data_IF_625846135144
#
_entry.id   IF_625846135144
#
_cell.length_a   1.000
_cell.length_b   1.000
_cell.length_c   1.000
_cell.angle_alpha   90.00
_cell.angle_beta   90.00
_cell.angle_gamma   90.00
#
_symmetry.space_group_name_H-M   'P 1'
#
loop_
_entity.id
_entity.type
_entity.pdbx_description
1 polymer ?
#
# COMPACT_ATOMS: atom_id res chain seq x y z
N UNK A 1 -18.24 -21.55 -2.97
CA UNK A 1 -17.38 -22.12 -2.92
C UNK A 1 -16.16 -21.81 -3.63
N UNK A 2 -16.32 -21.82 -4.95
CA UNK A 2 -15.21 -21.63 -5.55
C UNK A 2 -14.90 -19.80 -5.88
N UNK A 3 -16.26 -19.74 -5.95
CA UNK A 3 -16.45 -18.02 -6.54
C UNK A 3 -16.10 -17.22 -5.30
N UNK A 4 -16.39 -17.79 -3.79
CA UNK A 4 -15.69 -16.54 -2.55
C UNK A 4 -14.30 -16.80 -2.59
N UNK A 5 -13.41 -17.90 -2.62
CA UNK A 5 -12.23 -17.57 -2.78
C UNK A 5 -11.75 -17.23 -3.65
N UNK A 6 -12.22 -16.75 -4.72
CA UNK A 6 -11.73 -15.74 -5.76
C UNK A 6 -12.51 -14.33 -5.61
N UNK A 7 -12.98 -14.44 -4.64
CA UNK A 7 -13.54 -12.58 -4.54
C UNK A 7 -12.14 -12.54 -3.15
N UNK A 8 -12.25 -13.06 -2.08
CA UNK A 8 -10.97 -13.02 -1.42
C UNK A 8 -10.03 -12.64 -1.62
N UNK A 9 -9.41 -14.08 -2.65
CA UNK A 9 -7.80 -13.84 -4.00
C UNK A 9 -7.77 -12.24 -4.47
N UNK A 10 -9.29 -11.78 -4.78
CA UNK A 10 -9.03 -10.38 -5.50
C UNK A 10 -8.73 -8.95 -4.60
N UNK A 11 -9.13 -9.32 -3.46
CA UNK A 11 -9.23 -8.62 -2.01
C UNK A 11 -8.31 -8.28 -1.49
N UNK A 12 -7.25 -9.48 -1.55
CA UNK A 12 -5.92 -9.04 -1.13
C UNK A 12 -4.92 -8.89 -2.42
N UNK A 13 -5.38 -9.18 -3.27
CA UNK A 13 -4.30 -8.83 -4.20
C UNK A 13 -4.82 -7.05 -4.14
N UNK A 14 -5.69 -6.31 -4.14
CA UNK A 14 -6.09 -4.97 -3.80
C UNK A 14 -5.25 -4.16 -2.75
N UNK A 15 -4.51 -5.38 -2.19
CA UNK A 15 -3.89 -5.04 -0.47
C UNK A 15 -2.19 -5.66 -0.27
N UNK A 16 -1.76 -6.10 -2.00
CA UNK A 16 0.05 -6.22 -2.30
C UNK A 16 0.42 -5.24 -2.89
N UNK A 17 1.11 -4.67 -2.77
CA UNK A 17 1.80 -3.43 -4.10
C UNK A 17 3.75 -3.37 -3.52
N UNK A 18 4.25 -3.26 -4.25
CA UNK A 18 5.40 -3.00 -4.70
C UNK A 18 5.81 -1.16 -4.37
N UNK A 19 4.58 -0.37 -4.85
CA UNK A 19 4.82 1.03 -4.27
C UNK A 19 5.88 1.49 -3.01
N UNK A 20 6.23 2.19 -2.93
CA UNK A 20 6.95 2.28 -2.03
C UNK A 20 6.53 3.53 -0.87
N UNK A 21 5.46 4.43 -1.63
CA UNK A 21 4.83 5.25 -0.95
C UNK A 21 3.42 4.84 -0.15
N UNK A 22 3.29 3.57 -0.68
CA UNK A 22 1.23 3.10 -0.21
C UNK A 22 1.33 1.97 0.69
N UNK A 23 2.85 1.28 0.74
CA UNK A 23 3.43 0.16 1.87
C UNK A 23 2.94 0.44 2.91
N UNK A 24 2.89 -0.33 3.62
CA UNK A 24 2.77 -0.28 5.16
C UNK A 24 3.41 -1.41 5.93
N UNK A 25 3.89 -2.15 5.49
CA UNK A 25 4.91 -3.57 6.12
C UNK A 25 5.57 -4.06 4.69
N UNK A 26 6.25 -4.95 5.35
CA UNK A 26 7.04 -5.87 4.57
C UNK A 26 6.79 -7.23 5.28
N UNK A 27 6.74 -8.00 4.18
CA UNK A 27 6.24 -9.80 4.20
C UNK A 27 7.06 -10.52 2.99
N UNK A 28 7.60 -11.65 4.05
CA UNK A 28 8.18 -12.61 3.28
C UNK A 28 6.72 -13.59 2.96
N UNK A 29 6.06 -13.76 1.88
CA UNK A 29 4.82 -14.33 1.54
C UNK A 29 4.99 -16.50 1.58
N UNK A 30 6.04 -16.83 1.45
CA UNK A 30 6.65 -17.93 1.87
C UNK A 30 6.45 -18.24 2.96
N UNK A 31 6.47 -17.43 3.82
CA UNK A 31 6.78 -16.93 5.67
C UNK A 31 5.02 -17.16 6.01
N UNK A 32 4.55 -16.42 5.06
CA UNK A 32 3.28 -15.50 5.99
C UNK A 32 2.05 -17.21 5.82
N UNK A 33 2.45 -17.78 4.24
CA UNK A 33 0.72 -18.80 3.93
C UNK A 33 1.54 -19.66 5.13
N UNK A 34 2.35 -20.07 5.71
CA UNK A 34 2.42 -21.46 6.22
C UNK A 34 2.67 -21.44 7.68
N UNK A 35 2.02 -20.13 8.19
CA UNK A 35 1.53 -20.08 9.73
C UNK A 35 0.18 -20.43 10.11
N UNK A 36 0.12 -22.12 10.07
CA UNK A 36 -0.80 -22.95 10.48
C UNK A 36 -1.87 -22.67 11.09
N UNK A 37 -1.27 -22.40 12.77
CA UNK A 37 -1.84 -21.99 13.77
C UNK A 37 -2.59 -21.05 13.65
N UNK A 38 -2.51 -20.40 12.27
CA UNK A 38 -3.10 -18.96 12.42
C UNK A 38 -5.27 -19.15 12.31
N UNK A 39 -5.13 -20.30 11.31
CA UNK A 39 -6.72 -21.23 11.13
C UNK A 39 -6.59 -22.34 10.77
N UNK A 40 -5.73 -23.05 11.13
CA UNK A 40 -5.81 -24.31 11.61
C UNK A 40 -6.18 -25.42 10.33
N UNK A 41 -5.56 -24.91 9.03
CA UNK A 41 -5.87 -25.28 7.56
C UNK A 41 -4.54 -25.99 7.34
N UNK A 42 -4.70 -26.21 5.71
CA UNK A 42 -3.77 -26.89 4.96
C UNK A 42 -2.56 -26.35 4.90
N UNK A 43 -1.18 -27.19 4.84
CA UNK A 43 0.10 -26.55 4.96
C UNK A 43 0.42 -25.21 4.51
N UNK A 44 0.24 -24.61 3.08
CA UNK A 44 0.04 -23.58 2.85
C UNK A 44 -1.19 -22.69 2.40
N UNK A 45 -1.76 -21.53 2.46
CA UNK A 45 -2.72 -20.79 2.46
C UNK A 45 -2.45 -19.09 2.20
N UNK A 46 -3.18 -19.02 1.09
CA UNK A 46 -2.98 -17.33 0.66
C UNK A 46 -3.94 -16.24 1.53
N UNK A 47 -4.97 -17.35 1.97
CA UNK A 47 -6.05 -16.19 2.96
C UNK A 47 -4.90 -16.20 4.33
N UNK A 48 -3.99 -16.52 4.41
CA UNK A 48 -2.90 -16.01 5.89
C UNK A 48 -2.63 -14.58 5.90
N UNK A 49 -2.70 -15.00 4.80
CA UNK A 49 -1.99 -13.09 3.80
C UNK A 49 -3.16 -12.16 4.04
N UNK A 50 -4.82 -12.15 4.05
CA UNK A 50 -5.34 -11.56 4.19
C UNK A 50 -6.22 -11.54 5.79
N UNK A 51 -5.91 -12.82 6.76
CA UNK A 51 -5.56 -12.50 7.81
C UNK A 51 -4.54 -11.37 8.28
N UNK A 52 -3.45 -11.54 7.92
CA UNK A 52 -2.43 -10.76 8.65
C UNK A 52 -2.99 -9.20 8.26
N UNK A 53 -3.38 -8.94 6.91
CA UNK A 53 -3.32 -7.44 6.27
C UNK A 53 -4.73 -6.76 7.17
N UNK A 54 -5.63 -7.84 7.25
CA UNK A 54 -6.65 -7.41 8.67
C UNK A 54 -6.25 -7.08 9.85
N UNK A 55 -5.62 -7.98 10.69
CA UNK A 55 -4.19 -7.42 11.68
C UNK A 55 -3.97 -6.29 11.49
N UNK A 56 -3.15 -5.76 10.38
CA UNK A 56 -2.82 -4.64 10.18
C UNK A 56 -3.57 -3.73 10.12
N UNK A 57 -4.76 -3.70 9.44
CA UNK A 57 -5.77 -2.70 9.13
C UNK A 57 -6.15 -2.20 10.88
N UNK A 58 -6.39 -3.34 11.19
CA UNK A 58 -7.21 -2.89 13.15
C UNK A 58 -6.06 -2.43 13.73
N UNK A 59 -4.60 -2.68 13.28
CA UNK A 59 -3.13 -1.97 14.31
C UNK A 59 -3.13 -0.25 14.05
N UNK A 60 -3.31 -0.10 12.45
CA UNK A 60 -3.09 1.08 11.96
C UNK A 60 -4.18 1.98 11.74
N UNK A 61 -5.67 1.56 12.35
CA UNK A 61 -6.72 2.07 12.29
C UNK A 61 -7.07 2.83 10.74
N UNK A 62 -7.01 1.79 9.55
CA UNK A 62 -7.04 1.89 8.07
C UNK A 62 -7.42 1.21 7.45
N UNK A 63 -8.84 1.33 6.71
CA UNK A 63 -9.34 0.32 6.50
C UNK A 63 -8.87 -0.63 5.31
N UNK A 64 -7.77 0.31 4.62
CA UNK A 64 -7.13 -0.30 3.35
C UNK A 64 -5.64 -0.06 3.37
N UNK A 65 -4.75 -1.22 4.09
CA UNK A 65 -3.88 -1.49 4.48
C UNK A 65 -2.61 -2.08 3.37
N UNK A 66 -2.05 -1.50 2.57
CA UNK A 66 -1.19 -2.08 1.49
C UNK A 66 0.45 -2.89 2.34
N UNK A 67 0.61 -4.50 1.52
CA UNK A 67 1.34 -4.61 2.42
C UNK A 67 2.95 -5.17 1.08
N UNK A 68 3.97 -4.79 1.13
CA UNK A 68 5.20 -5.48 0.28
C UNK A 68 5.57 -6.53 0.76
N UNK A 69 5.15 -7.36 -0.54
CA UNK A 69 5.14 -8.97 -0.58
C UNK A 69 6.53 -9.21 -1.37
N UNK A 70 7.37 -10.31 0.03
CA UNK A 70 8.78 -10.87 -0.97
C UNK A 70 8.76 -12.48 -1.18
N UNK A 71 8.78 -12.56 -2.53
CA UNK A 71 8.01 -14.43 -3.22
C UNK A 71 9.35 -14.80 -3.42
N UNK A 72 9.70 -16.08 -2.78
CA UNK A 72 10.54 -16.97 -3.50
C UNK A 72 9.77 -17.68 -4.78
N UNK A 73 10.65 -17.47 -5.86
CA UNK A 73 10.30 -18.17 -7.08
C UNK A 73 9.82 -19.73 -7.36
N UNK A 74 10.21 -20.33 -6.95
CA UNK A 74 9.82 -21.65 -5.91
C UNK A 74 8.46 -22.02 -5.68
N UNK A 75 7.81 -20.65 -5.26
CA UNK A 75 6.11 -20.92 -4.50
C UNK A 75 5.58 -20.92 -5.63
N UNK A 76 5.81 -19.92 -7.08
CA UNK A 76 5.34 -20.42 -8.35
C UNK A 76 4.83 -21.61 -8.61
N UNK A 77 5.50 -22.35 -8.47
CA UNK A 77 5.24 -24.00 -8.22
C UNK A 77 5.26 -25.03 -7.04
N UNK A 78 5.15 -24.46 -5.93
CA UNK A 78 4.63 -24.70 -4.98
C UNK A 78 3.39 -25.92 -4.91
N UNK A 79 3.25 -27.23 -4.66
CA UNK A 79 2.46 -28.29 -4.73
C UNK A 79 1.60 -28.22 -3.53
N UNK A 80 1.93 -27.35 -2.11
CA UNK A 80 0.92 -27.27 -0.99
C UNK A 80 -0.23 -26.21 -1.00
N UNK A 81 0.61 -24.69 -2.47
CA UNK A 81 -0.73 -24.36 -2.74
C UNK A 81 -2.09 -24.97 -3.55
N UNK A 82 -2.74 -24.05 -3.76
CA UNK A 82 -4.23 -25.17 -4.78
C UNK A 82 -3.27 -24.30 -6.07
N UNK A 83 -3.93 -24.70 -7.01
CA UNK A 83 -3.79 -24.53 -8.53
C UNK A 83 -4.29 -22.86 -8.63
N UNK A 84 -5.43 -22.69 -7.86
CA UNK A 84 -6.26 -21.77 -8.13
C UNK A 84 -5.04 -20.13 -7.92
N UNK A 85 -4.79 -20.25 -6.21
CA UNK A 85 -3.46 -20.23 -5.25
C UNK A 85 -2.30 -19.38 -6.12
N UNK A 86 -1.56 -21.00 -6.84
CA UNK A 86 -0.44 -20.34 -7.56
C UNK A 86 -0.77 -19.68 -8.94
N UNK A 87 -2.07 -19.72 -9.43
CA UNK A 87 -2.26 -19.10 -10.38
C UNK A 87 -2.23 -17.12 -10.56
N UNK A 88 -2.74 -16.79 -9.47
CA UNK A 88 -2.96 -15.49 -8.68
C UNK A 88 -1.78 -15.30 -7.98
N UNK A 89 -1.01 -15.82 -7.72
CA UNK A 89 0.82 -15.21 -7.32
C UNK A 89 1.50 -15.57 -8.39
N UNK A 90 1.37 -16.32 -9.62
CA UNK A 90 1.72 -15.65 -10.72
C UNK A 90 1.44 -14.39 -11.31
N UNK A 91 0.01 -14.32 -11.97
CA UNK A 91 -0.62 -12.73 -12.02
C UNK A 91 -0.33 -11.63 -11.26
N UNK A 92 -0.02 -12.05 -9.98
CA UNK A 92 0.66 -10.70 -9.08
C UNK A 92 2.46 -10.48 -9.57
N UNK A 93 3.07 -11.44 -9.82
CA UNK A 93 4.19 -11.53 -10.52
C UNK A 93 4.46 -10.99 -11.57
N UNK A 94 3.63 -10.70 -12.83
CA UNK A 94 3.44 -10.51 -14.17
C UNK A 94 3.01 -9.16 -13.97
N UNK A 95 2.20 -8.77 -12.59
CA UNK A 95 1.56 -7.15 -12.83
C UNK A 95 2.75 -6.33 -11.92
N UNK A 96 3.32 -7.02 -11.26
CA UNK A 96 4.85 -7.19 -10.39
C UNK A 96 4.11 -6.26 -8.86
N UNK A 97 3.23 -6.79 -8.86
CA UNK A 97 2.41 -6.32 -7.37
C UNK A 97 2.73 -7.07 -6.32
N UNK A 98 3.93 -7.99 -6.36
CA UNK A 98 4.85 -8.52 -5.44
C UNK A 98 6.07 -8.88 -6.30
N UNK A 99 7.54 -8.87 -5.48
CA UNK A 99 8.52 -9.21 -5.77
C UNK A 99 9.24 -10.11 -5.68
N UNK A 100 9.33 -11.23 -7.00
CA UNK A 100 9.68 -12.60 -7.19
C UNK A 100 10.95 -12.53 -7.14
N UNK A 101 11.78 -13.52 -6.27
CA UNK A 101 13.42 -13.46 -6.15
C UNK A 101 13.59 -15.32 -6.46
N UNK A 102 14.58 -15.55 -6.89
CA UNK A 102 15.61 -16.74 -6.84
C UNK A 102 16.06 -17.24 -5.37
N UNK A 103 16.58 -15.98 -5.36
CA UNK A 103 17.34 -16.09 -4.03
C UNK A 103 17.19 -15.09 -2.77
N UNK A 104 15.58 -14.97 -1.41
CA UNK A 104 14.90 -13.76 -1.18
C UNK A 104 16.46 -13.12 -0.38
N UNK A 105 17.22 -14.13 0.55
CA UNK A 105 18.18 -14.46 1.53
C UNK A 105 17.85 -12.91 2.64
N UNK A 106 18.48 -11.65 2.36
CA UNK A 106 18.40 -10.54 3.27
C UNK A 106 17.43 -9.38 2.51
N UNK A 107 16.80 -9.51 1.59
CA UNK A 107 15.68 -8.82 0.74
C UNK A 107 14.92 -8.10 1.50
N UNK A 108 14.13 -8.72 1.99
CA UNK A 108 12.94 -8.47 3.53
C UNK A 108 13.44 -7.39 4.26
N UNK A 109 14.32 -7.74 4.71
CA UNK A 109 14.90 -6.69 5.67
C UNK A 109 15.73 -5.01 4.87
N UNK A 110 16.21 -5.79 3.92
CA UNK A 110 17.03 -4.63 2.92
C UNK A 110 15.67 -3.23 2.37
N UNK A 111 14.50 -4.06 2.29
CA UNK A 111 12.96 -3.01 1.74
C UNK A 111 12.88 -2.64 2.89
N UNK A 112 12.74 -3.26 3.82
CA UNK A 112 12.25 -2.53 4.85
C UNK A 112 13.34 -1.41 5.57
N UNK A 113 14.70 -1.51 5.56
CA UNK A 113 15.75 -0.55 5.89
C UNK A 113 15.45 0.97 4.90
N UNK A 114 15.33 0.47 3.25
CA UNK A 114 15.06 1.45 2.62
C UNK A 114 14.03 2.33 2.71
N UNK A 115 13.35 1.50 2.97
CA UNK A 115 11.72 2.30 2.89
C UNK A 115 11.71 3.16 4.50
N UNK A 116 12.07 2.15 5.11
CA UNK A 116 11.75 2.36 6.67
C UNK A 116 10.08 1.90 7.59
N UNK A 117 10.21 1.04 6.79
CA UNK A 117 8.66 -0.17 7.22
C UNK A 117 9.14 -1.28 8.23
N UNK A 118 7.94 -1.46 9.06
CA UNK A 118 8.24 -2.81 9.55
C UNK A 118 8.03 -3.94 8.79
N UNK A 119 8.93 -4.96 9.62
CA UNK A 119 8.59 -6.41 9.22
C UNK A 119 7.30 -7.38 9.70
N UNK A 120 6.68 -7.97 9.26
CA UNK A 120 5.97 -8.62 9.71
C UNK A 120 6.35 -10.42 9.97
N UNK A 121 7.26 -10.72 10.46
CA UNK A 121 8.06 -11.90 10.76
C UNK A 121 8.00 -12.88 11.93
N UNK A 122 7.83 -14.27 12.28
CA UNK A 122 8.14 -14.65 13.19
C UNK A 122 9.69 -15.16 13.16
N UNK A 123 10.80 -14.92 12.18
CA UNK A 123 12.28 -15.05 11.94
C UNK A 123 12.98 -13.94 12.82
N UNK A 124 14.22 -14.08 14.06
CA UNK A 124 14.12 -13.49 15.16
C UNK A 124 14.91 -12.53 14.40
N UNK A 125 15.26 -12.85 13.31
CA UNK A 125 16.74 -12.22 12.36
C UNK A 125 18.29 -12.34 13.48
N UNK A 126 18.85 -13.23 14.30
CA UNK A 126 19.72 -13.13 15.12
C UNK A 126 20.81 -12.75 14.15
N UNK A 127 21.79 -12.63 14.88
CA UNK A 127 23.59 -12.05 14.05
C UNK A 127 22.91 -10.88 13.00
N UNK A 128 21.83 -10.60 12.48
CA UNK A 128 21.70 -9.66 11.56
C UNK A 128 22.09 -7.92 11.99
N UNK A 129 21.82 -7.64 13.39
CA UNK A 129 21.54 -6.67 14.22
C UNK A 129 22.45 -5.64 13.55
N UNK A 130 24.13 -6.01 13.21
CA UNK A 130 25.55 -5.14 12.87
C UNK A 130 24.69 -4.66 11.29
N UNK A 131 24.38 -5.02 10.57
CA UNK A 131 23.77 -4.94 9.12
C UNK A 131 22.50 -3.61 9.13
N UNK A 132 21.47 -4.40 10.37
CA UNK A 132 20.51 -4.05 10.30
C UNK A 132 20.34 -3.39 11.41
N UNK A 133 20.87 -2.10 11.91
CA UNK A 133 20.14 -1.78 13.34
C UNK A 133 19.23 -1.46 13.85
N UNK A 134 18.20 -1.29 12.91
CA UNK A 134 17.06 -0.60 13.26
C UNK A 134 16.27 -1.92 13.49
N UNK A 135 16.24 -3.12 13.86
CA UNK A 135 15.86 -4.27 14.15
C UNK A 135 15.79 -4.34 15.69
N UNK A 136 16.53 -3.40 16.33
CA UNK A 136 16.33 -3.44 18.07
C UNK A 136 15.04 -2.83 18.08
N UNK A 137 14.80 -1.37 17.57
CA UNK A 137 13.40 -0.34 17.72
C UNK A 137 12.48 -1.37 18.10
N UNK A 138 11.46 -0.70 18.58
CA UNK A 138 10.20 -1.17 19.46
C UNK A 138 9.04 -0.90 17.71
N UNK A 139 8.48 -1.90 17.55
CA UNK A 139 7.89 -1.88 16.49
C UNK A 139 7.90 -2.48 15.26
N UNK A 140 9.35 -2.62 15.28
CA UNK A 140 9.76 -2.25 13.47
C UNK A 140 10.17 -3.91 12.97
N UNK A 141 9.95 -5.09 14.28
CA UNK A 141 9.70 -6.46 13.89
C UNK A 141 8.78 -6.92 14.82
N UNK A 142 7.62 -7.42 14.00
CA UNK A 142 6.09 -8.03 14.44
C UNK A 142 5.99 -9.34 14.36
N UNK A 143 6.02 -10.27 15.23
CA UNK A 143 5.07 -11.39 14.63
C UNK A 143 3.64 -11.74 15.39
N UNK A 144 3.04 -11.96 13.86
CA UNK A 144 1.57 -12.44 13.64
C UNK A 144 1.23 -13.32 14.36
N UNK A 145 0.76 -13.57 15.41
CA UNK A 145 0.37 -15.02 16.51
C UNK A 145 -1.22 -14.99 16.84
N UNK A 146 -2.04 -15.74 16.85
CA UNK A 146 -3.43 -16.29 16.72
C UNK A 146 -3.90 -15.21 18.46
N UNK A 147 -4.90 -15.06 17.86
CA UNK A 147 -5.36 -14.27 18.84
C UNK A 147 -7.18 -14.52 19.09
N UNK A 148 -7.95 -13.80 19.71
CA UNK A 148 -9.44 -13.66 19.77
C UNK A 148 -9.76 -12.53 18.78
N UNK A 149 -10.49 -13.18 17.71
CA UNK A 149 -10.93 -12.95 16.16
C UNK A 149 -9.95 -12.34 15.65
N UNK A 150 -8.66 -13.02 15.25
CA UNK A 150 -8.15 -13.18 14.42
C UNK A 150 -6.14 -13.01 14.86
N UNK A 151 -5.50 -12.64 13.84
CA UNK A 151 -4.33 -12.64 14.22
C UNK A 151 -4.03 -10.97 14.95
N UNK A 152 -3.33 -10.86 16.28
CA UNK A 152 -2.68 -10.14 16.61
C UNK A 152 -1.03 -10.03 16.25
N UNK A 153 -0.42 -8.79 16.77
CA UNK A 153 0.60 -8.72 16.90
C UNK A 153 1.90 -8.79 17.78
N UNK A 154 2.68 -9.35 18.26
CA UNK A 154 3.40 -9.35 19.40
C UNK A 154 5.11 -9.21 18.63
N UNK A 155 5.83 -8.02 20.29
CA UNK A 155 7.02 -7.91 19.25
C UNK A 155 7.51 -8.76 19.06
N UNK A 156 8.17 -9.17 18.31
CA UNK A 156 9.60 -10.27 18.17
C UNK A 156 10.52 -9.76 17.67
N UNK A 157 11.60 -8.46 18.12
CA UNK A 157 12.38 -8.38 18.44
C UNK A 157 12.16 -6.29 18.32
N UNK A 158 13.16 -6.04 19.64
CA UNK A 158 12.88 -4.38 20.26
C UNK A 158 11.67 -4.40 21.13
N UNK A 159 10.83 -5.02 21.05
CA UNK A 159 9.85 -4.71 21.41
C UNK A 159 8.44 -3.85 21.11
N UNK A 160 7.73 -3.62 21.94
CA UNK A 160 6.10 -2.96 20.67
C UNK A 160 5.25 -4.16 19.95
N UNK A 161 4.19 -3.97 20.55
CA UNK A 161 3.11 -4.45 19.79
C UNK A 161 2.52 -3.37 18.45
N UNK A 162 2.26 -2.72 18.42
CA UNK A 162 2.07 -2.46 17.25
C UNK A 162 3.32 -1.56 16.32
N UNK A 163 2.36 -1.64 14.83
CA UNK A 163 3.91 -1.59 13.27
C UNK A 163 4.18 0.11 13.98
N UNK A 164 5.43 0.00 13.71
CA UNK A 164 6.04 1.67 13.91
C UNK A 164 6.87 1.80 12.23
N UNK A 165 6.65 3.24 11.49
CA UNK A 165 7.72 3.35 10.63
C UNK A 165 8.90 4.47 11.21
N UNK A 166 9.96 4.07 10.36
CA UNK A 166 10.96 4.14 10.78
C UNK A 166 11.96 5.43 9.95
N UNK A 167 12.62 6.02 10.09
CA UNK A 167 13.14 6.70 8.87
C UNK A 167 14.05 5.80 8.14
N UNK A 168 13.66 6.03 6.81
CA UNK A 168 14.48 5.95 5.62
C UNK A 168 15.60 5.74 6.02
N UNK A 169 16.55 4.36 5.53
CA UNK A 169 18.18 4.51 5.37
C UNK A 169 18.75 5.60 4.08
N UNK A 170 19.69 6.30 4.67
CA UNK A 170 20.64 7.06 3.55
C UNK A 170 20.69 6.81 2.38
N UNK A 171 20.72 5.68 2.12
CA UNK A 171 20.99 4.49 0.80
C UNK A 171 19.60 4.59 0.28
N UNK A 172 18.36 4.24 0.74
CA UNK A 172 16.79 4.54 0.56
C UNK A 172 16.33 6.11 -0.05
N UNK A 173 17.02 6.71 0.79
CA UNK A 173 16.95 8.49 0.42
C UNK A 173 17.42 8.66 -0.89
N UNK A 174 18.81 8.06 -1.34
CA UNK A 174 19.08 8.39 -2.36
C UNK A 174 18.67 7.88 -3.63
N UNK A 175 18.29 6.60 -3.50
CA UNK A 175 17.96 5.78 -4.27
C UNK A 175 16.30 5.62 -4.66
N UNK A 176 15.59 6.01 -4.26
CA UNK A 176 14.22 6.17 -4.34
C UNK A 176 14.31 8.24 -4.48
N UNK A 177 15.12 8.70 -5.07
CA UNK A 177 15.21 10.03 -5.65
C UNK A 177 15.17 9.84 -7.19
N UNK A 178 15.98 8.63 -7.73
CA UNK A 178 16.25 8.48 -8.81
C UNK A 178 14.81 6.97 -9.86
N UNK A 179 15.07 7.30 -10.86
CA UNK A 179 14.37 6.31 -11.59
C UNK A 179 15.47 5.33 -12.03
N UNK A 180 14.97 3.88 -12.23
CA UNK A 180 15.69 3.01 -12.81
C UNK A 180 15.11 2.25 -13.64
N UNK A 181 16.37 2.00 -14.90
CA UNK A 181 15.96 0.80 -15.60
C UNK A 181 16.14 -0.67 -15.78
N UNK A 182 15.68 -1.59 -16.22
CA UNK A 182 16.28 -3.01 -16.51
C UNK A 182 16.79 -3.20 -17.65
N UNK A 183 17.88 -3.56 -18.20
CA UNK A 183 18.09 -3.90 -19.62
C UNK A 183 16.68 -5.17 -19.85
N UNK A 184 16.54 -5.56 -19.07
CA UNK A 184 15.52 -6.99 -19.43
C UNK A 184 13.90 -6.37 -20.19
N UNK A 185 14.14 -7.02 -21.47
CA UNK A 185 12.52 -6.18 -22.00
C UNK A 185 11.32 -6.47 -21.23
N UNK A 186 10.13 -5.66 -20.82
CA UNK A 186 9.23 -6.39 -20.33
C UNK A 186 9.06 -6.64 -18.74
N UNK A 187 10.23 -6.50 -18.16
CA UNK A 187 10.56 -6.33 -16.36
C UNK A 187 9.30 -5.46 -15.73
N UNK A 188 8.51 -6.29 -14.97
CA UNK A 188 7.63 -5.51 -14.71
C UNK A 188 7.81 -4.48 -13.45
N UNK A 189 9.20 -4.71 -12.83
CA UNK A 189 9.40 -3.45 -11.49
C UNK A 189 10.10 -2.34 -12.31
N UNK A 190 10.97 -2.37 -13.27
CA UNK A 190 11.86 -1.77 -13.35
C UNK A 190 11.82 -1.77 -15.49
N UNK A 191 10.64 -2.14 -15.88
CA UNK A 191 10.53 -1.62 -17.33
C UNK A 191 10.16 -0.50 -17.82
N UNK A 192 10.19 0.09 -18.97
CA UNK A 192 9.24 1.00 -19.59
C UNK A 192 7.92 1.36 -19.52
N UNK A 193 7.17 0.41 -19.21
CA UNK A 193 6.04 -0.01 -19.15
C UNK A 193 5.50 -1.24 -20.53
N UNK A 194 4.53 -2.49 -19.67
CA UNK A 194 4.27 -3.19 -20.36
C UNK A 194 5.12 -4.90 -20.11
N UNK A 195 4.25 -5.62 -18.76
CA UNK A 195 5.14 -6.25 -18.42
C UNK A 195 5.04 -7.79 -19.86
N UNK A 196 6.41 -7.97 -20.19
CA UNK A 196 6.82 -8.81 -21.85
C UNK A 196 6.05 -10.12 -21.58
N UNK A 197 5.06 -10.35 -21.84
CA UNK A 197 3.93 -11.15 -21.96
C UNK A 197 3.26 -11.54 -23.17
N UNK A 198 2.73 -12.39 -23.77
CA UNK A 198 1.84 -12.56 -25.10
C UNK A 198 0.25 -11.43 -24.58
N UNK A 199 -0.21 -11.39 -23.22
CA UNK A 199 -1.10 -10.77 -22.84
C UNK A 199 -0.72 -8.95 -22.50
N UNK A 200 0.97 -8.89 -22.94
CA UNK A 200 1.54 -7.38 -22.23
C UNK A 200 0.54 -6.15 -22.85
N UNK A 201 -0.41 -6.56 -23.95
CA UNK A 201 -1.01 -5.25 -24.60
C UNK A 201 -2.58 -5.05 -23.41
N UNK A 202 -3.12 -5.86 -22.77
CA UNK A 202 -4.13 -6.16 -22.10
C UNK A 202 -3.67 -5.73 -20.75
N UNK A 203 -2.45 -6.28 -20.03
CA UNK A 203 -1.84 -5.64 -19.02
C UNK A 203 -1.31 -4.25 -18.53
N UNK A 204 -2.02 -3.43 -19.52
CA UNK A 204 -1.32 -2.09 -19.14
C UNK A 204 -1.85 -1.41 -17.46
N UNK A 205 -0.96 -2.38 -16.24
CA UNK A 205 -0.88 -2.05 -14.93
C UNK A 205 -0.15 -0.15 -15.26
N UNK A 206 -0.69 0.88 -15.34
CA UNK A 206 -0.51 2.12 -15.20
C UNK A 206 0.14 2.28 -14.21
N UNK A 207 1.12 1.92 -14.07
CA UNK A 207 2.35 2.00 -13.33
C UNK A 207 2.57 3.55 -13.18
N UNK A 208 2.29 4.90 -12.29
CA UNK A 208 3.04 5.65 -12.29
C UNK A 208 4.42 5.55 -12.55
N UNK A 209 5.22 6.25 -12.61
CA UNK A 209 6.73 6.27 -12.64
C UNK A 209 7.15 6.22 -10.81
N UNK A 210 6.60 7.14 -10.06
CA UNK A 210 6.49 7.66 -8.74
C UNK A 210 6.07 6.35 -8.14
N UNK A 211 5.97 5.35 -8.32
CA UNK A 211 5.54 3.78 -7.55
C UNK A 211 6.36 2.86 -7.89
N UNK A 212 8.01 3.22 -8.22
CA UNK A 212 8.61 2.11 -8.75
C UNK A 212 9.40 1.40 -7.60
N UNK A 213 9.76 0.12 -7.07
CA UNK A 213 9.84 -0.27 -6.17
C UNK A 213 11.54 -0.06 -5.56
N UNK A 214 11.91 0.44 -4.76
CA UNK A 214 13.24 0.43 -4.10
C UNK A 214 14.55 -0.86 -5.21
N UNK A 215 15.32 -0.84 -5.97
CA UNK A 215 16.48 -1.74 -6.57
C UNK A 215 17.12 -2.47 -5.11
N UNK A 216 17.65 -3.59 -5.47
CA UNK A 216 18.54 -4.61 -4.56
C UNK A 216 20.02 -3.65 -4.27
N UNK A 217 20.52 -3.44 -3.92
CA UNK A 217 21.93 -3.24 -3.65
C UNK A 217 22.52 -4.36 -3.37
N UNK A 218 23.77 -4.92 -4.70
CA UNK A 218 24.35 -6.10 -4.44
C UNK A 218 26.17 -5.45 -4.95
N UNK A 219 26.92 -5.43 -3.17
CA UNK A 219 28.11 -4.60 -3.40
C UNK A 219 27.90 -3.14 -3.69
N UNK A 220 26.71 -2.44 -3.12
CA UNK A 220 26.85 -1.43 -3.16
C UNK A 220 25.90 -0.58 -4.81
N UNK A 221 25.68 -1.72 -5.79
CA UNK A 221 25.44 -1.22 -6.88
C UNK A 221 23.85 -1.90 -6.78
N UNK A 222 22.77 -0.89 -7.54
CA UNK A 222 21.79 -0.50 -7.90
C UNK A 222 21.76 -1.99 -9.08
N UNK A 223 21.11 -3.01 -8.58
CA UNK A 223 20.52 -4.27 -9.54
C UNK A 223 18.86 -3.92 -9.61
N UNK A 224 18.73 -4.95 -10.44
CA UNK A 224 16.75 -5.51 -10.52
C UNK A 224 16.70 -6.77 -9.14
N UNK A 225 15.94 -6.94 -8.65
CA UNK A 225 15.68 -8.03 -7.58
C UNK A 225 14.89 -9.19 -8.50
N UNK A 226 14.45 -9.02 -9.84
CA UNK A 226 13.90 -10.14 -10.64
C UNK A 226 14.99 -10.86 -11.07
N UNK A 227 15.48 -9.84 -11.85
CA UNK A 227 16.76 -10.46 -13.18
C UNK A 227 18.27 -10.43 -12.30
N UNK A 228 18.60 -9.88 -11.74
CA UNK A 228 20.00 -9.95 -11.41
C UNK A 228 20.38 -9.03 -11.77
N UNK A 229 20.35 -8.52 -13.04
CA UNK A 229 21.27 -7.38 -13.96
C UNK A 229 21.20 -6.25 -12.91
N UNK A 230 22.14 -5.54 -13.67
CA UNK A 230 22.52 -4.13 -13.19
C UNK A 230 21.16 -2.79 -13.82
N UNK A 231 21.00 -2.00 -12.91
CA UNK A 231 20.21 -0.81 -13.39
C UNK A 231 20.92 0.05 -13.74
N UNK A 232 19.75 1.03 -14.82
CA UNK A 232 20.83 2.02 -15.43
C UNK A 232 19.53 3.39 -14.40
N UNK A 233 20.20 4.42 -14.69
CA UNK A 233 19.99 5.45 -14.16
C UNK A 233 19.48 6.54 -15.00
N UNK A 234 17.53 5.95 -15.11
CA UNK A 234 17.09 6.88 -16.25
C UNK A 234 16.24 8.25 -15.55
N UNK A 235 17.48 9.23 -14.59
CA UNK A 235 17.14 10.42 -14.56
C UNK A 235 16.21 10.57 -13.43
N UNK A 236 15.58 11.72 -12.64
CA UNK A 236 15.01 11.56 -11.22
C UNK A 236 13.79 11.46 -11.11
N UNK A 237 13.42 10.51 -10.26
CA UNK A 237 12.06 10.41 -9.88
C UNK A 237 10.88 11.27 -9.71
N UNK A 238 9.80 11.30 -10.73
CA UNK A 238 9.14 12.45 -10.03
C UNK A 238 8.19 12.63 -9.32
N UNK A 239 8.36 13.79 -8.63
CA UNK A 239 7.53 14.13 -7.26
C UNK A 239 6.25 13.83 -6.93
N UNK A 240 6.46 13.14 -5.64
CA UNK A 240 5.04 12.84 -5.35
C UNK A 240 5.12 13.23 -3.87
N UNK A 241 2.82 13.15 -3.71
CA UNK A 241 2.94 13.68 -2.49
C UNK A 241 1.47 12.43 -1.92
N UNK A 242 1.78 11.66 -0.95
CA UNK A 242 0.93 10.86 -0.62
C UNK A 242 -0.32 11.89 0.07
N UNK A 243 -1.69 11.32 -0.45
CA UNK A 243 -2.77 11.97 0.01
C UNK A 243 -3.49 10.72 0.85
N UNK A 244 -4.76 10.84 1.76
CA UNK A 244 -5.23 9.77 2.35
C UNK A 244 -6.80 10.69 2.45
N UNK A 245 -7.94 9.91 2.09
CA UNK A 245 -9.24 9.91 2.26
C UNK A 245 -9.82 9.18 3.61
N UNK A 246 -10.35 10.33 4.39
CA UNK A 246 -11.03 9.80 5.56
C UNK A 246 -12.83 9.93 5.91
N UNK A 247 -12.98 9.05 5.89
CA UNK A 247 -14.62 8.81 6.24
C UNK A 247 -15.17 8.64 7.22
N UNK A 248 -15.98 9.25 7.79
CA UNK A 248 -16.35 8.78 8.93
C UNK A 248 -15.77 8.62 10.41
N UNK A 249 -14.41 9.73 10.41
CA UNK A 249 -13.08 9.31 11.14
C UNK A 249 -12.08 8.36 10.75
N UNK A 250 -12.47 7.56 9.91
CA UNK A 250 -11.45 6.68 9.67
C UNK A 250 -10.70 6.23 8.07
N UNK A 251 -9.23 6.29 8.38
CA UNK A 251 -9.01 6.58 6.46
C UNK A 251 -9.56 5.46 6.01
N UNK A 252 -10.08 5.30 4.97
CA UNK A 252 -10.71 4.45 4.36
C UNK A 252 -9.32 4.29 3.07
N UNK A 253 -8.78 4.93 2.34
CA UNK A 253 -7.67 5.07 1.59
C UNK A 253 -6.51 5.70 1.28
N UNK A 254 -5.37 5.57 1.30
CA UNK A 254 -3.95 6.53 0.66
C UNK A 254 -3.97 6.57 -0.96
N UNK A 255 -3.63 6.91 -1.50
CA UNK A 255 -3.40 7.58 -2.89
C UNK A 255 -2.00 7.96 -3.14
N UNK A 256 -1.22 8.24 -4.21
CA UNK A 256 -0.13 9.05 -4.23
C UNK A 256 -0.77 10.02 -5.73
N UNK A 257 -0.34 11.57 -5.32
CA UNK A 257 -0.26 12.62 -6.30
C UNK A 257 1.14 12.10 -7.47
N UNK A 258 1.09 12.81 -8.25
CA UNK A 258 2.38 12.89 -9.18
C UNK A 258 2.20 14.06 -10.16
N UNK A 259 3.39 14.96 -10.24
CA UNK A 259 3.58 16.07 -11.43
C UNK A 259 3.04 15.35 -12.46
N UNK A 260 3.03 14.18 -13.10
CA UNK A 260 2.74 13.59 -14.28
C UNK A 260 1.25 13.77 -14.31
N UNK A 261 0.56 13.75 -13.32
CA UNK A 261 -0.69 13.20 -13.79
C UNK A 261 -1.64 13.60 -13.02
N UNK A 262 -3.02 14.58 -12.78
CA UNK A 262 -3.96 14.64 -11.97
C UNK A 262 -4.62 13.54 -10.78
N UNK A 263 -4.97 13.73 -9.81
CA UNK A 263 -5.81 12.37 -9.12
C UNK A 263 -7.54 13.36 -9.27
N UNK A 264 -8.19 12.67 -9.52
CA UNK A 264 -9.89 12.92 -9.48
C UNK A 264 -10.36 12.31 -8.72
N UNK A 265 -10.98 12.76 -7.19
CA UNK A 265 -11.74 12.26 -5.70
C UNK A 265 -13.42 12.50 -6.25
N UNK A 266 -14.06 11.42 -5.97
CA UNK A 266 -15.30 11.42 -6.54
C UNK A 266 -16.29 10.34 -5.83
N UNK A 267 -17.48 10.57 -5.99
CA UNK A 267 -18.16 9.48 -5.76
C UNK A 267 -18.07 7.88 -6.82
N UNK A 268 -17.53 8.28 -8.48
CA UNK A 268 -16.96 7.30 -9.01
C UNK A 268 -16.99 7.97 -10.16
N UNK A 269 -15.49 8.58 -10.25
CA UNK A 269 -14.52 9.27 -11.26
C UNK A 269 -14.30 8.52 -12.48
N UNK A 270 -14.81 8.83 -13.45
CA UNK A 270 -14.39 7.69 -14.67
C UNK A 270 -13.05 8.30 -15.88
N UNK A 271 -11.72 8.88 -14.58
CA UNK A 271 -10.33 8.70 -15.24
C UNK A 271 -9.79 7.65 -14.54
N UNK A 272 -8.46 6.89 -15.35
CA UNK A 272 -8.19 5.88 -14.86
C UNK A 272 -7.18 6.61 -14.05
N UNK A 273 -7.18 5.70 -12.59
CA UNK A 273 -6.40 6.47 -11.60
C UNK A 273 -7.26 7.40 -10.34
N UNK A 274 -8.51 7.48 -10.86
CA UNK A 274 -9.73 8.30 -10.33
C UNK A 274 -9.91 7.49 -8.90
N UNK A 275 -10.12 8.58 -7.36
CA UNK A 275 -10.32 7.86 -6.16
C UNK A 275 -11.70 7.50 -6.55
N UNK A 276 -12.24 6.40 -6.34
CA UNK A 276 -14.08 5.74 -5.55
C UNK A 276 -13.96 6.25 -4.57
N UNK A 277 -15.23 7.04 -4.44
CA UNK A 277 -15.59 7.05 -2.82
C UNK A 277 -17.30 6.49 -2.44
N UNK A 278 -17.59 6.01 -3.55
CA UNK A 278 -19.13 5.75 -3.86
C UNK A 278 -19.55 4.41 -2.91
N UNK A 279 -18.51 3.17 -2.36
CA UNK A 279 -18.92 2.43 -1.61
C UNK A 279 -18.58 2.38 -0.12
N UNK A 280 -18.07 4.34 0.67
CA UNK A 280 -17.75 4.53 1.75
C UNK A 280 -18.60 5.45 2.00
N UNK A 281 -20.09 6.04 1.43
CA UNK A 281 -20.78 6.84 1.35
C UNK A 281 -21.79 6.44 1.77
N UNK A 282 -22.48 7.19 2.84
CA UNK A 282 -23.93 6.73 3.20
C UNK A 282 -24.98 7.58 1.72
N UNK A 283 -26.35 7.28 2.05
CA UNK A 283 -26.93 7.93 0.74
C UNK A 283 -27.38 9.52 0.48
N UNK A 284 -26.90 9.57 1.61
CA UNK A 284 -27.27 11.76 1.43
C UNK A 284 -25.75 11.74 0.68
N UNK A 285 -24.54 12.11 1.41
CA UNK A 285 -23.40 11.89 0.88
C UNK A 285 -23.24 11.34 -0.91
N UNK A 286 -23.85 10.15 -1.00
CA UNK A 286 -23.37 9.45 -1.75
C UNK A 286 -24.76 10.52 -3.14
N UNK A 287 -25.48 11.28 -3.09
CA UNK A 287 -26.43 12.48 -3.47
C UNK A 287 -25.74 13.36 -3.91
N UNK A 288 -24.91 13.67 -2.62
CA UNK A 288 -24.70 15.14 -2.79
C UNK A 288 -22.92 14.82 -3.47
N UNK A 289 -21.78 14.23 -3.26
CA UNK A 289 -20.65 13.94 -3.74
C UNK A 289 -20.91 13.58 -5.45
N UNK A 290 -20.93 14.74 -6.01
CA UNK A 290 -20.63 14.72 -7.74
C UNK A 290 -19.57 13.26 -7.98
N UNK A 291 -19.75 12.71 -9.29
CA UNK A 291 -18.74 11.65 -9.79
C UNK A 291 -17.46 11.66 -9.58
N UNK A 292 -17.04 12.90 -9.89
CA UNK A 292 -15.81 13.49 -10.27
C UNK A 292 -16.27 14.80 -8.98
N UNK A 293 -15.46 15.64 -8.02
CA UNK A 293 -15.99 16.05 -7.24
C UNK A 293 -15.27 17.31 -7.10
N UNK A 294 -13.74 16.66 -6.75
CA UNK A 294 -12.27 17.50 -6.53
C UNK A 294 -11.15 17.18 -7.32
N UNK A 295 -10.59 18.10 -7.86
CA UNK A 295 -9.22 16.97 -8.99
C UNK A 295 -8.00 17.91 -7.84
N UNK A 296 -6.82 16.98 -7.61
CA UNK A 296 -5.77 17.26 -6.66
C UNK A 296 -4.50 17.19 -8.24
N UNK A 297 -3.71 18.26 -7.75
CA UNK A 297 -2.59 18.47 -8.93
C UNK A 297 -1.25 18.65 -7.85
N UNK A 298 -0.25 17.83 -8.16
CA UNK A 298 1.44 18.38 -7.87
C UNK A 298 1.55 19.28 -8.68
N UNK A 299 1.83 20.41 -8.45
CA UNK A 299 2.94 22.00 -8.85
C UNK A 299 4.34 21.84 -8.34
N UNK A 300 5.46 21.54 -9.10
CA UNK A 300 6.88 22.12 -8.49
C UNK A 300 6.84 23.47 -8.78
N UNK A 301 6.92 24.30 -7.34
CA UNK A 301 7.01 25.43 -7.29
C UNK A 301 8.68 25.98 -7.12
N UNK A 302 9.17 25.48 -6.38
CA UNK A 302 10.50 25.77 -6.28
C UNK A 302 11.45 23.82 -6.45
N UNK A 303 12.66 23.77 -6.13
CA UNK A 303 13.55 23.16 -6.04
C UNK A 303 13.07 22.56 -4.51
N UNK A 304 12.95 20.91 -4.69
CA UNK A 304 12.26 20.07 -2.96
C UNK A 304 10.91 20.81 -2.40
N UNK A 305 10.29 21.50 -2.99
CA UNK A 305 8.99 21.77 -2.66
C UNK A 305 7.84 22.01 -3.74
N UNK A 306 6.94 20.98 -3.48
CA UNK A 306 5.96 20.53 -3.90
C UNK A 306 4.59 21.20 -3.92
N UNK A 307 3.61 21.47 -4.30
CA UNK A 307 2.39 22.24 -4.04
C UNK A 307 1.42 21.41 -4.40
N UNK A 308 -0.08 20.88 -3.08
CA UNK A 308 -0.41 20.18 -3.70
C UNK A 308 -1.97 21.29 -4.27
N UNK A 309 -2.35 20.94 -5.45
CA UNK A 309 -3.15 22.26 -5.80
C UNK A 309 -4.71 21.23 -5.89
N UNK A 310 -5.95 22.12 -4.96
CA UNK A 310 -6.80 21.25 -5.01
C UNK A 310 -7.88 22.33 -5.86
N UNK A 311 -9.11 21.59 -6.68
CA UNK A 311 -9.81 22.17 -7.43
C UNK A 311 -10.97 21.83 -7.42
N UNK A 312 -11.63 22.62 -7.19
CA UNK A 312 -13.22 22.00 -6.93
C UNK A 312 -13.84 22.09 -8.45
N UNK A 313 -14.17 20.78 -8.99
CA UNK A 313 -15.19 20.70 -9.99
C UNK A 313 -16.66 20.08 -9.56
N UNK A 314 -17.04 19.93 -8.35
CA UNK A 314 -18.46 19.73 -8.04
C UNK A 314 -19.16 20.36 -8.36
N UNK A 315 -20.66 19.83 -8.40
CA UNK A 315 -21.57 20.77 -8.70
C UNK A 315 -22.43 21.72 -7.34
N UNK A 316 -22.08 20.73 -6.07
CA UNK A 316 -22.68 20.89 -4.42
C UNK A 316 -21.70 22.03 -3.40
N UNK A 317 -20.18 21.81 -4.03
CA UNK A 317 -18.87 22.81 -3.39
C UNK A 317 -18.59 21.73 -2.44
N UNK A 318 -17.11 22.36 -2.51
CA UNK A 318 -16.36 22.10 -1.55
C UNK A 318 -15.58 22.81 -0.34
N UNK A 319 -14.98 22.43 0.60
CA UNK A 319 -14.60 23.16 1.78
C UNK A 319 -12.97 23.01 1.59
N UNK A 320 -12.47 23.90 2.53
CA UNK A 320 -10.97 23.48 2.94
C UNK A 320 -11.33 24.11 4.31
N UNK A 321 -10.50 23.26 5.52
CA UNK A 321 -10.45 23.21 6.81
C UNK A 321 -9.37 23.65 7.20
N UNK A 322 -8.99 24.71 7.12
CA UNK A 322 -7.35 25.27 7.96
C UNK A 322 -6.86 24.43 8.67
N UNK A 323 -5.69 23.70 9.08
CA UNK A 323 -4.97 23.44 9.74
C UNK A 323 -5.63 22.11 10.04
N UNK A 324 -6.79 21.93 9.81
CA UNK A 324 -7.60 20.62 9.65
C UNK A 324 -8.71 21.26 11.17
N UNK A 325 -8.98 22.50 11.11
CA UNK A 325 -9.86 22.73 12.21
C UNK A 325 -11.39 22.05 11.69
N UNK A 326 -12.21 22.06 12.50
CA UNK A 326 -13.36 21.49 12.38
C UNK A 326 -14.44 22.40 12.85
N UNK A 327 -13.88 23.45 13.29
CA UNK A 327 -15.03 24.19 13.57
C UNK A 327 -15.44 25.05 12.36
N UNK A 328 -17.04 25.14 12.33
CA UNK A 328 -18.02 25.68 11.22
C UNK A 328 -17.01 27.26 10.70
N UNK A 329 -17.12 28.24 11.51
CA UNK A 329 -16.32 29.36 11.09
C UNK A 329 -15.53 29.57 10.03
N UNK A 330 -14.37 28.40 10.52
CA UNK A 330 -12.96 28.40 10.37
C UNK A 330 -12.97 27.53 9.03
N UNK A 331 -14.17 27.07 8.08
CA UNK A 331 -14.53 26.55 7.20
C UNK A 331 -14.26 27.69 5.79
N UNK A 332 -13.57 27.77 4.24
CA UNK A 332 -13.31 27.98 3.69
C UNK A 332 -13.98 27.41 2.84
N UNK A 333 -15.47 28.23 2.42
CA UNK A 333 -15.49 27.02 0.82
C UNK A 333 -14.91 27.40 -0.19
N UNK A 334 -15.07 26.60 -1.20
CA UNK A 334 -14.37 26.76 -2.67
C UNK A 334 -15.54 27.17 -3.44
N UNK A 335 -15.79 28.09 -4.47
CA UNK A 335 -16.20 28.49 -5.52
C UNK A 335 -16.18 27.58 -6.74
N UNK A 336 -17.25 27.08 -7.15
CA UNK A 336 -16.86 25.91 -8.72
C UNK A 336 -15.71 26.05 -9.41
N UNK A 337 -15.05 25.46 -9.85
CA UNK A 337 -13.72 25.46 -10.46
C UNK A 337 -12.81 26.95 -9.86
N UNK A 338 -12.88 26.99 -8.47
CA UNK A 338 -11.52 27.77 -7.49
C UNK A 338 -10.39 26.69 -7.59
N UNK A 339 -9.62 26.82 -7.59
CA UNK A 339 -8.11 26.58 -7.35
C UNK A 339 -7.33 27.16 -5.97
N UNK A 340 -7.26 26.32 -5.51
CA UNK A 340 -6.04 26.49 -3.60
C UNK A 340 -4.97 25.68 -3.67
N UNK A 341 -3.96 26.86 -2.80
CA UNK A 341 -2.61 25.56 -2.84
C UNK A 341 -3.28 24.92 -1.27
N UNK A 342 -3.24 23.63 -0.66
CA UNK A 342 -3.17 23.01 0.03
C UNK A 342 -2.19 23.32 0.78
N UNK A 343 -2.02 23.80 2.42
CA UNK A 343 -0.85 24.16 3.07
C UNK A 343 -0.60 23.37 4.04
N UNK A 344 0.28 22.56 4.85
CA UNK A 344 0.75 21.96 5.42
C UNK A 344 -0.83 21.84 6.45
N UNK A 345 -1.19 20.81 6.86
CA UNK A 345 -2.36 20.43 8.34
C UNK A 345 -3.70 21.05 7.23
N UNK A 346 -3.35 21.52 5.72
CA UNK A 346 -5.31 21.98 5.48
C UNK A 346 -5.59 20.33 5.10
N UNK A 347 -7.18 20.55 5.16
CA UNK A 347 -7.63 19.02 5.19
C UNK A 347 -8.91 19.69 4.03
N UNK A 348 -9.37 19.23 2.73
CA UNK A 348 -10.54 19.42 2.39
C UNK A 348 -11.78 18.51 2.60
N UNK A 349 -12.84 19.25 2.70
CA UNK A 349 -13.96 18.32 3.01
C UNK A 349 -14.91 18.55 1.60
N UNK A 350 -15.26 17.61 1.72
CA UNK A 350 -16.37 17.42 0.05
C UNK A 350 -17.95 17.20 0.88
N UNK A 351 -18.06 16.88 1.72
CA UNK A 351 -19.52 16.76 2.63
C UNK A 351 -18.88 16.48 3.71
N UNK A 352 -20.09 16.75 5.24
CA UNK A 352 -19.34 16.18 6.42
C UNK A 352 -19.03 15.40 6.40
N UNK A 353 -17.65 15.16 7.34
CA UNK A 353 -17.14 13.84 7.64
C UNK A 353 -16.82 13.06 6.23
N UNK A 354 -16.51 13.52 5.45
CA UNK A 354 -16.09 13.14 4.05
C UNK A 354 -14.82 14.03 3.49
N UNK A 355 -13.58 13.47 3.98
CA UNK A 355 -12.44 14.19 3.73
C UNK A 355 -10.99 14.33 3.14
N UNK A 356 -10.13 14.84 2.75
CA UNK A 356 -9.48 14.53 1.89
C UNK A 356 -7.71 15.02 2.45
N UNK A 357 -6.98 14.91 2.75
CA UNK A 357 -5.17 15.75 3.09
C UNK A 357 -4.17 14.74 2.90
N UNK A 358 -3.32 15.95 3.55
CA UNK A 358 -1.86 14.55 3.55
C UNK A 358 -1.97 13.76 4.19
N UNK A 359 -1.19 12.49 4.28
CA UNK A 359 -1.83 11.04 4.86
C UNK A 359 -1.07 11.42 6.31
N UNK A 360 -0.01 12.00 6.35
CA UNK A 360 0.41 12.15 7.56
C UNK A 360 -0.16 13.03 8.80
N UNK A 361 -0.72 13.61 8.07
CA UNK A 361 -1.47 15.13 9.19
C UNK A 361 -3.41 14.59 9.21
N UNK A 362 -3.49 13.50 8.59
CA UNK A 362 -4.63 13.35 8.94
C UNK A 362 -4.79 11.52 9.44
N UNK A 363 -4.90 11.35 10.97
CA UNK A 363 -5.15 10.28 11.22
C UNK A 363 -6.44 9.75 11.28
N UNK A 364 -6.40 8.44 11.66
CA UNK A 364 -7.90 8.28 12.41
C UNK A 364 -8.67 8.59 12.91
N UNK A 365 -10.01 9.00 13.85
CA UNK A 365 -10.17 9.60 14.88
C UNK A 365 -11.81 8.94 15.33
N UNK A 366 -11.94 8.23 14.61
CA UNK A 366 -13.62 7.19 14.95
C UNK A 366 -13.05 5.44 15.80
N UNK A 367 -14.10 4.99 16.05
CA UNK A 367 -14.27 3.56 16.78
C UNK A 367 -13.92 2.86 15.40
N UNK A 368 -12.78 1.97 15.55
CA UNK A 368 -12.84 0.79 14.07
C UNK A 368 -13.31 0.04 13.98
N UNK A 369 -14.08 0.00 12.73
CA UNK A 369 -14.81 -1.22 12.75
C UNK A 369 -14.29 -1.40 10.82
N UNK A 370 -13.33 -2.58 10.81
CA UNK A 370 -12.70 -2.93 9.50
C UNK A 370 -14.00 -3.56 8.22
N UNK A 371 -13.79 -3.41 7.26
CA UNK A 371 -13.86 -3.83 5.76
C UNK A 371 -13.15 -4.50 6.32
N UNK A 372 -13.38 -6.32 6.45
CA UNK A 372 -12.33 -7.17 6.22
C UNK A 372 -12.52 -8.00 5.15
N UNK A 373 -10.71 -8.02 4.78
CA UNK A 373 -10.39 -8.45 3.27
C UNK A 373 -10.80 -10.45 3.39
N UNK A 374 -11.34 -10.46 4.43
CA UNK A 374 -11.96 -12.39 4.68
C UNK A 374 -13.34 -12.19 5.19
N UNK A 375 -14.19 -11.14 4.77
CA UNK A 375 -15.81 -10.78 5.32
C UNK A 375 -16.53 -12.25 4.13
N UNK A 376 -15.55 -12.35 2.92
CA UNK A 376 -16.49 -13.27 2.32
C UNK A 376 -15.72 -14.61 2.21
N UNK A 377 -14.71 -14.77 2.96
CA UNK A 377 -14.32 -16.38 3.39
C UNK A 377 -14.77 -17.54 3.53
N UNK A 378 -14.79 -18.44 2.89
CA UNK A 378 -15.74 -19.73 3.08
C UNK A 378 -15.18 -20.27 4.76
N UNK A 379 -16.32 -19.89 5.60
CA UNK A 379 -16.07 -20.26 7.50
C UNK A 379 -15.75 -21.79 7.42
N UNK A 380 -15.39 -22.66 6.23
CA UNK A 380 -15.10 -24.24 6.09
C UNK A 380 -13.64 -24.13 5.82
N UNK A 381 -13.22 -23.06 5.59
CA UNK A 381 -11.20 -22.91 5.47
C UNK A 381 -10.90 -22.42 6.45
N UNK A 382 -11.47 -22.10 6.83
CA UNK A 382 -11.05 -21.26 8.54
C UNK A 382 -11.49 -22.09 9.78
N UNK A 383 -10.84 -22.77 10.48
CA UNK A 383 -10.79 -23.41 11.56
C UNK A 383 -9.82 -22.25 12.77
N UNK A 384 -10.47 -21.33 13.24
CA UNK A 384 -10.45 -20.68 14.27
C UNK A 384 -9.84 -21.15 15.49
N UNK A 385 -8.63 -21.05 16.14
CA UNK A 385 -8.73 -21.46 17.38
C UNK A 385 -9.75 -21.57 18.05
N UNK A 386 -10.01 -22.86 18.88
CA UNK A 386 -11.02 -22.43 20.00
C UNK A 386 -10.54 -21.53 21.10
N UNK A 387 -10.57 -20.71 21.98
CA UNK A 387 -10.36 -20.18 23.00
C UNK A 387 -10.07 -21.11 23.77
#
# INVERSE_FOLDING_TARGET
MRFEISKVLDAIEGRVCTDPLLARAVVDLAEVIRWQDLDGGRPASLLRLGMVIDALSRQLEEDSVPVYAIVHRALLSDADLTSNERMVVRRWADDGLVEVLDHPGDRMLEVADLLGLPVLSRVRFDGRGGRYPWLGQAGRVLAPVPGAGGPVFIAHVGGGQSPASGSRSPAGAKLLTRQWRCPESGCALFGGGGGGGAFADLARVDRAPAGQPPPSLRNGVPTCPRHGARLSDAGPRPRTEVLAVRIGGMVRRRFALTEAQPVLVGRAPDSSGGIVLGQWLNDEARRWISRSHVRFELRATAPGRGEVIVTDISTNGSGVRPGGSMAEPDRIALAPQQSRVLAAGDIIELYPGVQVGRADELPSDAKFTPNSVMAEAPTMAMRLPRP
#
